data_IF_120296097144
#
_entry.id   IF_120296097144
#
_cell.length_a   1.000
_cell.length_b   1.000
_cell.length_c   1.000
_cell.angle_alpha   90.00
_cell.angle_beta   90.00
_cell.angle_gamma   90.00
#
_symmetry.space_group_name_H-M   'P 1'
#
loop_
_entity.id
_entity.type
_entity.pdbx_description
1 polymer ?
#
# COMPACT_ATOMS: atom_id res chain seq x y z
N UNK A 1 -46.11 9.27 -9.24
CA UNK A 1 -47.19 9.39 -8.48
C UNK A 1 -48.06 10.49 -8.33
N UNK A 2 -49.10 10.48 -9.48
CA UNK A 2 -49.93 11.46 -9.12
C UNK A 2 -50.47 12.04 -8.10
N UNK A 3 -51.27 10.99 -7.54
CA UNK A 3 -51.85 11.18 -6.55
C UNK A 3 -51.43 12.24 -5.39
N UNK A 4 -50.10 11.99 -4.85
CA UNK A 4 -49.54 13.03 -3.95
C UNK A 4 -49.59 14.78 -4.49
N UNK A 5 -49.27 14.51 -5.87
CA UNK A 5 -49.79 16.15 -6.59
C UNK A 5 -51.33 16.65 -6.84
N UNK A 6 -52.23 15.95 -6.97
CA UNK A 6 -53.33 15.77 -6.91
C UNK A 6 -54.02 16.74 -5.13
N UNK A 7 -53.56 15.50 -4.33
CA UNK A 7 -54.29 16.26 -3.11
C UNK A 7 -53.74 16.95 -2.23
N UNK A 8 -51.97 17.96 -3.01
CA UNK A 8 -51.78 19.31 -2.31
C UNK A 8 -52.27 20.24 -3.47
N UNK A 9 -52.77 19.78 -4.83
CA UNK A 9 -53.35 20.77 -5.63
C UNK A 9 -55.06 21.50 -4.89
N UNK A 10 -55.77 20.13 -4.60
CA UNK A 10 -57.11 20.23 -3.72
C UNK A 10 -56.49 20.83 -2.10
N UNK A 11 -55.19 20.96 -1.64
CA UNK A 11 -55.40 21.80 -0.68
C UNK A 11 -54.68 23.27 -0.43
N UNK A 12 -54.47 23.51 -2.12
CA UNK A 12 -54.09 24.83 -2.42
C UNK A 12 -52.39 24.81 -2.02
N UNK A 13 -51.65 24.10 -1.64
CA UNK A 13 -50.16 24.04 -1.39
C UNK A 13 -49.76 24.33 -2.70
N UNK A 14 -49.83 24.02 -4.04
CA UNK A 14 -49.36 24.11 -5.46
C UNK A 14 -49.48 25.43 -6.33
N UNK A 15 -48.57 26.06 -6.73
CA UNK A 15 -48.28 26.75 -7.12
C UNK A 15 -49.38 26.77 -9.03
N UNK A 16 -50.53 27.23 -8.93
CA UNK A 16 -51.23 27.38 -10.20
C UNK A 16 -50.55 26.99 -11.67
N UNK A 17 -49.64 28.13 -11.50
CA UNK A 17 -48.54 28.05 -12.55
C UNK A 17 -47.56 27.64 -12.49
N UNK A 18 -47.39 26.62 -11.95
CA UNK A 18 -46.07 25.79 -11.61
C UNK A 18 -44.60 26.26 -11.25
N UNK A 19 -44.77 27.50 -11.23
CA UNK A 19 -43.22 28.25 -10.52
C UNK A 19 -43.56 28.51 -9.45
N UNK A 20 -42.36 28.28 -8.42
CA UNK A 20 -41.86 28.61 -6.79
C UNK A 20 -41.52 29.78 -6.82
N UNK A 21 -42.39 31.19 -6.23
CA UNK A 21 -42.16 32.63 -6.31
C UNK A 21 -41.60 33.39 -5.17
N UNK A 22 -40.46 33.05 -4.59
CA UNK A 22 -40.42 33.22 -2.89
C UNK A 22 -39.86 34.73 -3.53
N UNK A 23 -41.01 35.63 -1.67
CA UNK A 23 -40.78 36.76 -1.70
C UNK A 23 -41.33 37.90 -2.89
N UNK A 24 -41.77 36.80 -3.83
CA UNK A 24 -42.87 38.11 -5.09
C UNK A 24 -44.34 37.72 -4.66
N UNK A 25 -44.88 38.98 -4.96
CA UNK A 25 -46.24 39.52 -4.93
C UNK A 25 -47.27 38.83 -5.66
N UNK A 26 -46.73 38.05 -6.18
CA UNK A 26 -47.74 37.06 -7.07
C UNK A 26 -47.45 35.62 -6.71
N UNK A 27 -46.88 34.98 -5.51
CA UNK A 27 -46.69 33.96 -4.96
C UNK A 27 -48.21 33.10 -4.82
N UNK A 28 -47.69 32.30 -5.46
CA UNK A 28 -49.45 31.50 -5.17
C UNK A 28 -49.55 30.22 -5.09
N UNK A 29 -47.72 29.86 -4.17
CA UNK A 29 -47.84 28.24 -3.98
C UNK A 29 -46.22 27.59 -4.22
N UNK A 30 -45.76 26.67 -4.17
CA UNK A 30 -44.64 25.70 -3.91
C UNK A 30 -44.64 24.99 -5.56
N UNK A 31 -43.50 24.84 -5.62
CA UNK A 31 -43.34 23.48 -6.72
C UNK A 31 -42.70 22.07 -6.24
N UNK A 32 -43.18 20.94 -6.82
CA UNK A 32 -42.68 19.82 -6.43
C UNK A 32 -41.45 19.59 -7.25
N UNK A 33 -40.52 19.33 -6.11
CA UNK A 33 -38.68 19.02 -6.74
C UNK A 33 -38.55 17.43 -6.51
N UNK A 34 -37.69 17.02 -7.40
CA UNK A 34 -37.53 15.20 -7.00
C UNK A 34 -35.52 15.83 -6.94
N UNK A 35 -35.34 14.90 -6.19
CA UNK A 35 -33.94 15.38 -5.84
C UNK A 35 -33.64 14.28 -4.79
N UNK A 36 -32.03 14.18 -4.59
CA UNK A 36 -31.03 13.14 -3.44
C UNK A 36 -29.90 14.09 -3.59
N UNK A 37 -29.66 14.27 -1.96
CA UNK A 37 -28.24 15.14 -1.63
C UNK A 37 -28.10 14.56 -0.42
N UNK A 38 -26.57 14.07 -0.32
CA UNK A 38 -25.59 13.54 0.79
C UNK A 38 -24.89 14.05 0.99
N UNK A 39 -24.55 14.31 3.00
CA UNK A 39 -22.98 14.75 3.68
C UNK A 39 -22.99 13.98 4.50
N UNK A 40 -21.22 13.88 4.41
CA UNK A 40 -20.87 12.92 5.69
C UNK A 40 -20.44 14.06 6.56
N UNK A 41 -21.29 14.47 7.77
CA UNK A 41 -20.30 14.88 8.67
C UNK A 41 -19.39 14.41 9.81
N UNK A 42 -18.81 14.88 10.37
CA UNK A 42 -17.41 14.12 11.19
C UNK A 42 -17.21 15.21 12.33
N UNK A 43 -17.06 15.16 13.37
CA UNK A 43 -16.06 15.62 14.08
C UNK A 43 -15.18 16.82 13.53
N UNK A 44 -15.11 17.68 14.10
CA UNK A 44 -13.87 18.65 13.39
C UNK A 44 -12.45 18.55 13.66
N UNK A 45 -11.98 17.88 15.12
CA UNK A 45 -10.71 17.53 15.27
C UNK A 45 -10.73 15.92 14.64
N UNK A 46 -11.56 14.86 14.58
CA UNK A 46 -11.32 13.53 13.46
C UNK A 46 -11.41 14.41 12.26
N UNK A 47 -11.65 14.87 11.23
CA UNK A 47 -11.70 15.27 10.62
C UNK A 47 -10.46 15.97 10.03
N UNK A 48 -9.56 16.83 11.04
CA UNK A 48 -8.03 17.67 11.06
C UNK A 48 -7.17 16.11 11.11
N UNK A 49 -7.60 15.49 12.31
CA UNK A 49 -6.54 14.26 12.51
C UNK A 49 -6.31 13.11 11.32
N UNK A 50 -7.34 13.29 10.28
CA UNK A 50 -7.45 12.21 9.61
C UNK A 50 -7.15 12.94 7.91
N UNK A 51 -7.06 14.14 8.00
CA UNK A 51 -6.40 15.03 7.01
C UNK A 51 -7.76 14.67 5.96
N UNK A 52 -8.81 14.70 6.10
CA UNK A 52 -9.60 15.01 5.61
C UNK A 52 -10.14 16.07 5.15
N UNK A 53 -10.98 16.22 3.38
CA UNK A 53 -11.26 17.57 2.90
C UNK A 53 -12.62 18.46 3.78
N UNK A 54 -12.11 19.28 4.25
CA UNK A 54 -13.30 19.84 5.11
C UNK A 54 -14.25 21.11 4.55
N UNK A 55 -15.26 21.07 3.60
CA UNK A 55 -16.32 21.73 2.91
C UNK A 55 -16.47 23.26 3.75
N UNK A 56 -17.19 23.13 4.91
CA UNK A 56 -17.87 23.93 6.05
C UNK A 56 -17.68 23.08 7.52
N UNK A 57 -18.14 24.21 8.15
CA UNK A 57 -18.53 23.43 9.60
C UNK A 57 -20.13 23.12 9.88
N UNK A 58 -20.36 22.99 10.68
CA UNK A 58 -22.10 22.73 11.50
C UNK A 58 -21.52 23.09 12.89
N UNK A 59 -22.02 24.47 12.91
CA UNK A 59 -21.69 24.96 14.31
C UNK A 59 -22.93 25.37 15.34
N UNK A 60 -24.39 24.88 14.80
CA UNK A 60 -25.71 24.88 15.69
C UNK A 60 -26.41 24.47 15.27
N UNK A 61 -27.54 23.70 15.65
CA UNK A 61 -28.76 23.05 14.59
C UNK A 61 -29.58 23.28 15.91
N UNK A 62 -30.41 23.09 15.30
CA UNK A 62 -31.97 23.24 16.94
C UNK A 62 -33.39 22.93 16.02
N UNK A 63 -34.30 22.16 16.57
CA UNK A 63 -35.73 21.84 16.13
C UNK A 63 -36.70 22.47 17.07
N UNK A 64 -37.96 22.79 16.83
CA UNK A 64 -39.08 22.77 17.30
C UNK A 64 -40.40 22.72 16.86
N UNK A 65 -41.23 22.89 17.55
CA UNK A 65 -42.87 22.87 16.77
C UNK A 65 -43.52 24.22 17.09
N UNK A 66 -44.53 24.39 15.57
CA UNK A 66 -45.13 25.18 15.73
C UNK A 66 -46.40 25.43 17.03
N UNK A 67 -46.74 26.57 17.46
CA UNK A 67 -47.66 27.12 18.82
C UNK A 67 -48.70 26.45 18.23
N UNK A 68 -50.16 26.06 19.32
CA UNK A 68 -51.10 25.15 18.65
C UNK A 68 -51.97 26.49 18.63
N UNK A 69 -51.97 27.52 18.49
CA UNK A 69 -52.51 28.88 18.19
C UNK A 69 -53.15 28.89 16.56
N UNK A 70 -52.61 28.48 15.49
CA UNK A 70 -53.01 28.02 14.23
C UNK A 70 -53.23 26.59 13.63
N UNK A 71 -54.17 26.83 12.42
CA UNK A 71 -54.26 24.88 11.91
C UNK A 71 -52.71 24.67 11.56
N UNK A 72 -53.00 23.11 11.76
CA UNK A 72 -51.36 22.47 11.86
C UNK A 72 -50.54 22.61 10.46
N UNK A 73 -50.82 23.21 9.38
CA UNK A 73 -50.56 23.77 8.17
C UNK A 73 -49.56 25.01 7.88
N UNK A 74 -50.53 26.07 9.17
CA UNK A 74 -49.88 27.32 9.10
C UNK A 74 -48.64 27.69 9.61
N UNK A 75 -47.64 28.18 9.26
CA UNK A 75 -46.64 28.53 9.63
C UNK A 75 -46.56 29.78 11.22
N UNK A 76 -45.93 29.54 12.26
CA UNK A 76 -46.14 30.15 13.13
C UNK A 76 -44.84 30.80 13.47
N UNK A 77 -44.75 32.55 13.37
CA UNK A 77 -43.96 33.36 13.27
C UNK A 77 -42.86 33.23 14.68
N UNK A 78 -43.76 33.02 16.27
CA UNK A 78 -43.17 32.74 17.25
C UNK A 78 -42.00 31.99 17.18
N UNK A 79 -42.39 30.92 16.40
CA UNK A 79 -41.41 29.64 17.02
C UNK A 79 -40.76 29.67 15.86
N UNK A 80 -40.78 30.09 15.18
CA UNK A 80 -39.58 30.50 13.79
C UNK A 80 -38.36 31.03 15.17
N UNK A 81 -38.94 32.29 15.68
CA UNK A 81 -38.02 32.97 15.77
C UNK A 81 -37.35 32.66 16.91
N UNK A 82 -38.16 32.05 17.52
CA UNK A 82 -37.33 31.00 18.83
C UNK A 82 -36.21 30.06 18.07
N UNK A 83 -36.61 29.31 17.38
CA UNK A 83 -35.97 28.63 16.68
C UNK A 83 -34.44 28.75 16.24
N UNK A 84 -33.95 30.30 16.15
CA UNK A 84 -33.53 30.79 15.45
C UNK A 84 -32.54 31.73 16.43
N UNK A 85 -33.05 31.91 17.46
CA UNK A 85 -32.50 31.98 19.15
C UNK A 85 -31.77 31.06 19.83
N UNK A 86 -32.25 30.25 19.89
CA UNK A 86 -31.97 29.03 19.87
C UNK A 86 -30.36 28.10 19.20
N UNK A 87 -30.97 28.22 17.95
CA UNK A 87 -29.59 27.70 16.84
C UNK A 87 -28.49 28.72 16.65
N UNK A 88 -28.89 30.15 16.99
CA UNK A 88 -27.51 30.81 17.48
C UNK A 88 -27.00 31.12 18.14
N UNK A 89 -27.66 30.49 19.52
CA UNK A 89 -26.90 30.61 20.80
C UNK A 89 -26.36 29.46 20.84
N UNK A 90 -26.57 28.10 20.23
CA UNK A 90 -25.85 26.89 20.15
C UNK A 90 -24.38 27.32 19.52
N UNK A 91 -24.74 27.75 18.52
CA UNK A 91 -23.66 28.46 17.22
C UNK A 91 -22.11 28.79 17.58
N UNK A 92 -22.49 29.92 18.80
CA UNK A 92 -21.59 30.73 19.49
C UNK A 92 -21.65 31.99 18.59
N UNK A 93 -22.83 31.85 17.43
CA UNK A 93 -22.26 33.42 16.65
C UNK A 93 -23.48 34.46 17.06
N UNK A 94 -22.60 35.74 17.74
CA UNK A 94 -23.10 36.50 18.39
C UNK A 94 -24.05 37.29 17.57
N UNK A 95 -25.29 37.96 17.75
CA UNK A 95 -26.23 38.32 16.73
C UNK A 95 -25.82 39.65 16.15
N UNK A 96 -24.81 40.01 16.66
CA UNK A 96 -23.94 41.68 15.81
C UNK A 96 -23.15 40.97 15.13
N UNK A 97 -22.57 39.55 15.13
CA UNK A 97 -21.58 39.30 14.06
C UNK A 97 -22.43 38.98 12.28
N UNK A 98 -24.18 38.99 13.04
CA UNK A 98 -24.72 39.00 11.43
C UNK A 98 -25.11 40.41 11.17
N UNK A 99 -24.53 40.96 9.90
CA UNK A 99 -24.47 42.12 9.45
C UNK A 99 -25.67 42.44 8.54
N UNK A 100 -26.57 41.33 7.97
CA UNK A 100 -27.45 41.31 6.98
C UNK A 100 -27.85 40.30 6.49
N UNK A 101 -29.34 40.23 6.72
CA UNK A 101 -29.75 39.63 5.79
C UNK A 101 -30.28 39.66 4.20
N UNK A 102 -29.35 38.92 3.17
CA UNK A 102 -29.48 39.74 2.03
C UNK A 102 -30.41 38.41 1.14
N UNK A 103 -31.08 38.85 0.43
CA UNK A 103 -31.40 38.20 -0.91
C UNK A 103 -30.62 37.94 -2.34
N UNK A 104 -29.93 37.46 -2.83
CA UNK A 104 -29.36 38.44 -3.60
C UNK A 104 -30.14 37.67 -5.41
N UNK A 105 -30.44 38.50 -5.72
CA UNK A 105 -31.51 38.53 -7.31
C UNK A 105 -30.39 38.15 -8.39
N UNK A 106 -28.62 38.29 -8.26
CA UNK A 106 -28.06 37.99 -9.18
C UNK A 106 -26.70 37.24 -8.85
N UNK A 107 -26.32 36.83 -9.13
CA UNK A 107 -24.76 36.12 -8.66
C UNK A 107 -23.76 37.16 -8.22
N UNK A 108 -23.46 37.01 -6.74
CA UNK A 108 -22.91 37.83 -5.99
C UNK A 108 -21.76 37.54 -5.27
N UNK A 109 -20.71 38.36 -5.45
CA UNK A 109 -19.37 37.54 -4.58
C UNK A 109 -19.96 38.20 -3.19
N UNK A 110 -19.40 37.08 -2.44
CA UNK A 110 -19.80 36.56 -0.95
C UNK A 110 -17.93 36.41 -0.13
N UNK A 111 -17.96 38.01 -0.26
CA UNK A 111 -16.53 38.81 0.50
C UNK A 111 -16.72 39.10 1.78
N UNK A 112 -15.88 38.05 2.38
CA UNK A 112 -15.98 38.23 3.86
C UNK A 112 -14.93 37.41 4.51
N UNK A 113 -13.79 38.16 5.48
CA UNK A 113 -12.96 36.89 6.77
C UNK A 113 -13.97 35.71 7.26
N UNK A 114 -15.05 35.99 8.20
CA UNK A 114 -15.78 35.18 8.34
C UNK A 114 -17.35 35.01 7.26
N UNK A 115 -17.37 33.58 6.83
CA UNK A 115 -18.68 33.70 6.43
C UNK A 115 -19.48 32.32 7.03
N UNK A 116 -21.06 33.07 7.52
CA UNK A 116 -21.80 32.41 8.32
C UNK A 116 -23.25 32.02 7.54
N UNK A 117 -23.90 30.72 7.10
CA UNK A 117 -25.13 30.75 6.50
C UNK A 117 -26.38 30.32 7.35
N UNK A 118 -27.31 30.71 7.27
CA UNK A 118 -28.16 29.69 7.99
C UNK A 118 -29.29 28.62 7.22
N UNK A 119 -29.68 27.73 6.96
CA UNK A 119 -30.25 26.65 6.47
C UNK A 119 -31.52 26.54 7.22
N UNK A 120 -32.68 26.84 6.85
CA UNK A 120 -34.04 26.84 7.56
C UNK A 120 -34.93 25.36 6.59
N UNK A 121 -35.43 24.78 7.45
CA UNK A 121 -36.70 23.85 7.03
C UNK A 121 -37.69 23.76 7.58
N UNK A 122 -38.86 24.05 7.03
CA UNK A 122 -40.44 24.08 7.96
C UNK A 122 -41.01 22.93 7.42
N UNK A 123 -41.67 22.20 8.07
CA UNK A 123 -42.20 20.63 8.04
C UNK A 123 -43.98 21.56 7.63
N UNK A 124 -44.94 20.85 7.01
CA UNK A 124 -46.30 21.22 6.85
C UNK A 124 -47.15 20.87 8.04
N UNK A 125 -46.17 20.08 8.90
CA UNK A 125 -46.78 19.47 10.18
C UNK A 125 -46.72 20.11 11.27
N UNK A 126 -45.95 21.79 11.51
CA UNK A 126 -45.19 22.16 12.26
C UNK A 126 -44.31 22.13 12.75
N UNK A 127 -43.42 21.00 12.44
CA UNK A 127 -41.77 20.66 12.87
C UNK A 127 -40.88 21.89 11.86
N UNK A 128 -40.16 22.50 13.33
CA UNK A 128 -38.85 23.56 12.26
C UNK A 128 -37.76 22.70 12.56
N UNK A 129 -36.54 23.10 11.56
CA UNK A 129 -35.49 23.07 12.07
C UNK A 129 -34.38 24.02 11.17
N UNK A 130 -33.66 24.83 12.36
CA UNK A 130 -32.35 25.06 11.14
C UNK A 130 -30.75 24.83 11.84
N UNK A 131 -30.54 25.40 10.84
CA UNK A 131 -28.86 24.95 10.80
C UNK A 131 -27.87 26.06 10.75
N UNK A 132 -27.10 25.83 11.61
CA UNK A 132 -26.46 27.21 11.58
C UNK A 132 -24.54 26.31 10.76
N UNK A 133 -24.12 27.44 9.47
CA UNK A 133 -23.28 26.57 8.77
C UNK A 133 -22.34 27.34 8.39
N UNK A 134 -21.01 27.51 9.15
CA UNK A 134 -19.80 28.42 8.97
C UNK A 134 -19.01 27.78 7.92
N UNK A 135 -17.99 28.56 7.18
CA UNK A 135 -17.21 28.57 5.96
C UNK A 135 -15.70 28.11 7.60
N UNK A 136 -14.74 27.01 7.17
CA UNK A 136 -14.12 26.75 7.35
C UNK A 136 -12.98 27.41 6.76
N UNK A 137 -12.02 27.91 6.98
CA UNK A 137 -10.56 28.25 6.55
C UNK A 137 -10.15 27.01 6.18
N UNK A 138 -10.11 27.37 4.61
CA UNK A 138 -9.14 26.31 3.76
C UNK A 138 -7.86 25.84 4.41
N UNK A 139 -7.32 24.40 4.50
CA UNK A 139 -6.36 24.82 5.38
C UNK A 139 -5.24 24.73 4.17
N UNK A 140 -4.31 26.08 4.34
CA UNK A 140 -3.48 26.57 3.54
C UNK A 140 -2.69 25.30 3.60
N UNK A 141 -2.82 24.25 2.28
CA UNK A 141 -1.57 23.82 1.57
C UNK A 141 -0.44 24.43 2.27
N UNK A 142 0.02 23.51 3.07
CA UNK A 142 1.27 23.79 3.66
C UNK A 142 2.47 23.84 2.56
N UNK A 143 3.07 24.94 2.67
CA UNK A 143 4.30 25.04 1.59
C UNK A 143 4.40 23.62 0.88
N UNK A 144 4.24 23.98 -0.14
CA UNK A 144 4.85 22.81 -1.37
C UNK A 144 5.45 21.52 -0.48
N UNK A 145 5.65 20.76 0.12
CA UNK A 145 6.45 19.85 0.81
C UNK A 145 7.39 19.38 -0.50
N UNK A 146 8.54 20.21 0.41
CA UNK A 146 10.26 19.32 -0.58
C UNK A 146 10.23 18.00 -0.69
N UNK A 147 9.36 17.67 -1.56
CA UNK A 147 9.68 15.56 -1.71
C UNK A 147 10.45 15.94 -2.74
N UNK A 148 11.97 15.97 -2.85
CA UNK A 148 12.69 15.95 -4.19
C UNK A 148 12.91 14.52 -4.13
N UNK A 149 11.91 13.85 -4.45
CA UNK A 149 11.90 12.26 -5.21
C UNK A 149 11.51 12.19 -6.35
N UNK A 150 12.35 12.63 -7.39
CA UNK A 150 12.24 12.30 -8.52
C UNK A 150 11.61 10.82 -9.28
N UNK A 151 10.11 10.05 -8.69
CA UNK A 151 9.91 8.97 -8.80
C UNK A 151 9.57 8.99 -10.75
N UNK A 152 9.71 8.50 -11.20
CA UNK A 152 9.71 7.93 -12.36
C UNK A 152 8.74 7.42 -12.93
N UNK A 153 8.26 6.42 -12.42
CA UNK A 153 7.05 5.50 -12.43
C UNK A 153 6.14 5.35 -10.87
N UNK A 154 4.86 6.13 -11.51
CA UNK A 154 3.96 6.35 -10.40
C UNK A 154 2.73 4.99 -10.33
N UNK A 155 2.63 4.21 -9.19
CA UNK A 155 1.62 3.56 -9.52
C UNK A 155 -0.12 3.76 -8.74
N UNK A 156 -0.57 3.59 -10.11
CA UNK A 156 -2.03 3.88 -10.35
C UNK A 156 -3.26 2.70 -9.67
N UNK A 157 -3.68 2.41 -8.59
CA UNK A 157 -4.68 1.44 -8.56
C UNK A 157 -6.21 1.82 -9.06
N UNK A 158 -6.58 0.77 -9.17
CA UNK A 158 -8.32 1.01 -9.07
C UNK A 158 -9.16 -0.15 -9.22
N UNK A 159 -9.79 -0.18 -8.06
CA UNK A 159 -11.07 -1.13 -7.72
C UNK A 159 -12.00 -1.01 -8.07
N UNK A 160 -12.95 -1.80 -8.49
CA UNK A 160 -14.33 -2.07 -8.88
C UNK A 160 -15.29 -3.30 -8.79
N UNK A 161 -16.45 -3.33 -8.71
CA UNK A 161 -17.19 -4.82 -8.79
C UNK A 161 -17.39 -5.50 -10.44
N UNK A 162 -16.55 -4.69 -11.12
CA UNK A 162 -17.20 -5.47 -12.56
C UNK A 162 -16.02 -4.58 -13.38
N UNK A 163 -15.50 -5.38 -14.72
CA UNK A 163 -14.52 -4.94 -15.97
C UNK A 163 -14.91 -3.72 -16.44
N UNK A 164 -16.01 -3.61 -16.69
CA UNK A 164 -16.94 -2.08 -17.05
C UNK A 164 -16.53 -1.22 -16.06
N UNK A 165 -16.93 -1.09 -15.25
CA UNK A 165 -16.81 -0.05 -14.39
C UNK A 165 -15.43 -0.02 -13.58
N UNK A 166 -14.01 -0.70 -13.69
CA UNK A 166 -12.74 -0.41 -13.94
C UNK A 166 -12.69 1.00 -15.66
N UNK A 167 -13.57 0.51 -16.64
CA UNK A 167 -13.17 1.03 -17.58
C UNK A 167 -13.81 2.36 -17.66
N UNK A 168 -14.44 2.34 -17.08
CA UNK A 168 -15.74 3.51 -17.23
C UNK A 168 -14.70 4.95 -16.02
N UNK A 169 -13.90 4.14 -15.00
CA UNK A 169 -13.10 5.03 -13.73
C UNK A 169 -12.14 5.10 -14.62
N UNK A 170 -11.34 4.33 -15.56
CA UNK A 170 -10.09 4.73 -16.17
C UNK A 170 -10.55 6.28 -17.06
N UNK A 171 -11.89 5.77 -18.05
CA UNK A 171 -12.45 7.05 -18.77
C UNK A 171 -12.21 8.87 -17.89
N UNK A 172 -13.29 7.97 -16.42
CA UNK A 172 -13.37 9.80 -15.88
C UNK A 172 -12.08 10.15 -15.36
N UNK A 173 -10.90 9.25 -15.08
CA UNK A 173 -9.41 9.79 -15.05
C UNK A 173 -9.16 10.59 -15.96
N UNK A 174 -8.93 9.80 -17.40
CA UNK A 174 -8.53 10.79 -18.35
C UNK A 174 -9.52 11.82 -18.91
N UNK A 175 -10.81 12.16 -17.89
CA UNK A 175 -12.03 13.24 -18.32
C UNK A 175 -10.77 14.15 -17.29
N UNK A 176 -10.96 13.61 -15.74
CA UNK A 176 -10.25 14.23 -15.02
C UNK A 176 -8.92 15.07 -15.19
N UNK A 177 -7.24 14.42 -16.28
CA UNK A 177 -6.57 14.72 -16.34
C UNK A 177 -6.23 15.58 -18.01
N UNK A 178 -7.54 15.63 -18.44
CA UNK A 178 -7.52 16.51 -19.54
C UNK A 178 -8.61 17.81 -19.25
N UNK A 179 -8.97 17.82 -17.78
CA UNK A 179 -9.60 19.42 -17.48
C UNK A 179 -9.10 20.53 -17.06
N UNK A 180 -7.80 20.28 -16.76
CA UNK A 180 -7.12 21.51 -15.71
C UNK A 180 -5.55 21.65 -16.51
N UNK A 181 -5.45 22.85 -16.43
CA UNK A 181 -3.88 23.25 -16.68
C UNK A 181 -2.79 22.49 -15.22
N UNK A 182 -2.53 21.41 -15.23
CA UNK A 182 -1.93 20.97 -14.12
C UNK A 182 -0.96 21.51 -13.55
N UNK A 183 -0.42 21.58 -12.44
CA UNK A 183 0.65 21.18 -11.48
C UNK A 183 1.34 20.16 -11.92
N UNK A 184 2.67 20.45 -11.55
CA UNK A 184 3.80 18.75 -11.70
C UNK A 184 3.64 18.16 -10.99
N UNK A 185 2.28 17.56 -9.97
CA UNK A 185 2.24 16.79 -9.33
C UNK A 185 1.00 16.21 -8.96
N UNK A 186 0.02 16.23 -10.02
CA UNK A 186 -1.37 15.85 -9.79
C UNK A 186 -1.50 14.39 -10.02
N UNK A 187 -0.67 13.96 -10.86
CA UNK A 187 -0.21 12.53 -10.88
C UNK A 187 0.50 12.08 -9.50
N UNK A 188 0.89 12.00 -8.59
CA UNK A 188 1.34 11.82 -7.13
C UNK A 188 -0.27 12.24 -6.32
N UNK A 189 -0.80 13.27 -6.45
CA UNK A 189 -2.23 13.19 -5.67
C UNK A 189 -3.13 12.28 -5.64
N UNK A 190 -3.24 12.12 -7.47
CA UNK A 190 -3.75 11.18 -7.83
C UNK A 190 -3.67 9.63 -7.81
N UNK A 191 -2.59 9.12 -7.53
CA UNK A 191 -2.21 8.33 -6.80
C UNK A 191 -2.38 7.92 -5.46
N UNK A 192 -1.88 9.30 -4.55
CA UNK A 192 -1.82 8.92 -3.11
C UNK A 192 -3.46 8.35 -3.19
N UNK A 193 -4.40 9.69 -3.14
CA UNK A 193 -5.27 9.45 -3.17
C UNK A 193 -6.06 8.39 -3.14
N UNK A 194 -6.19 7.92 -4.48
CA UNK A 194 -6.38 6.43 -4.68
C UNK A 194 -6.44 5.29 -4.09
N UNK A 195 -4.98 5.54 -3.80
CA UNK A 195 -4.45 4.50 -3.20
C UNK A 195 -4.45 4.21 -1.70
N UNK A 196 -5.09 5.38 -0.70
CA UNK A 196 -5.97 5.49 0.46
C UNK A 196 -7.48 5.77 0.68
N UNK A 197 -7.93 6.07 -0.48
CA UNK A 197 -9.60 6.08 -0.83
C UNK A 197 -10.53 5.06 -0.91
N UNK A 198 -9.60 4.26 -1.98
CA UNK A 198 -10.05 2.64 -2.70
C UNK A 198 -10.51 1.73 -1.79
N UNK A 199 -11.70 0.75 -2.24
CA UNK A 199 -11.37 -0.19 -1.73
C UNK A 199 -11.25 -1.22 -2.34
N UNK A 200 -9.93 -1.74 -1.41
CA UNK A 200 -9.39 -3.05 -2.33
C UNK A 200 -10.11 -3.88 -1.87
N UNK A 201 -10.89 -4.62 -1.17
CA UNK A 201 -11.73 -5.89 -1.11
C UNK A 201 -12.87 -6.04 -2.43
N UNK A 202 -13.02 -5.39 -3.24
CA UNK A 202 -13.51 -5.19 -4.75
C UNK A 202 -13.21 -6.19 -5.30
N UNK A 203 -14.05 -6.92 -6.37
CA UNK A 203 -13.38 -8.05 -7.23
C UNK A 203 -12.52 -7.81 -8.07
N UNK A 204 -12.11 -6.68 -8.84
CA UNK A 204 -11.45 -6.20 -9.78
C UNK A 204 -10.75 -4.95 -9.27
N UNK A 205 -9.45 -5.37 -9.52
CA UNK A 205 -8.64 -4.57 -9.08
C UNK A 205 -7.58 -4.63 -10.28
N UNK A 206 -7.33 -3.48 -10.36
CA UNK A 206 -6.17 -2.70 -11.67
C UNK A 206 -5.35 -2.27 -10.95
N UNK A 207 -3.95 -2.33 -11.11
CA UNK A 207 -2.91 -1.74 -10.41
C UNK A 207 -1.72 -1.86 -12.19
N UNK A 208 -1.77 -0.79 -12.28
CA UNK A 208 -0.78 -0.03 -13.55
C UNK A 208 0.57 0.79 -13.11
N UNK A 209 1.64 1.20 -13.68
CA UNK A 209 2.36 2.31 -13.00
C UNK A 209 2.77 2.81 -14.65
N UNK A 210 2.52 4.30 -14.43
CA UNK A 210 2.33 6.07 -15.22
C UNK A 210 3.51 6.06 -14.85
N UNK A 211 3.75 7.38 -15.94
CA UNK A 211 5.00 8.18 -16.01
C UNK A 211 4.47 9.09 -14.90
N UNK A 212 5.63 10.28 -14.10
CA UNK A 212 5.01 11.55 -13.65
C UNK A 212 4.55 12.60 -14.76
N UNK A 213 4.95 12.03 -15.85
CA UNK A 213 4.06 12.75 -17.15
C UNK A 213 2.41 12.84 -17.35
N UNK A 214 1.95 13.92 -17.13
CA UNK A 214 0.23 13.42 -17.29
C UNK A 214 0.14 13.27 -18.60
N UNK A 215 0.46 14.07 -19.81
CA UNK A 215 0.38 13.00 -21.12
C UNK A 215 0.24 11.70 -21.48
N UNK A 216 1.76 11.21 -20.74
CA UNK A 216 1.95 9.75 -20.91
C UNK A 216 0.95 8.74 -20.18
N UNK A 217 0.57 9.66 -19.07
CA UNK A 217 -0.36 8.86 -18.11
C UNK A 217 -1.52 8.60 -18.85
N UNK A 218 -2.05 9.90 -19.04
CA UNK A 218 -3.39 10.01 -19.89
C UNK A 218 -3.55 8.76 -21.22
N UNK A 219 -2.65 8.54 -21.93
CA UNK A 219 -2.60 7.90 -23.33
C UNK A 219 -2.68 6.17 -22.24
N UNK A 220 -2.14 5.88 -20.93
CA UNK A 220 -1.81 4.90 -20.64
C UNK A 220 -3.00 4.05 -20.23
N UNK A 221 -3.99 5.37 -19.61
CA UNK A 221 -5.52 4.87 -18.93
C UNK A 221 -5.95 5.32 -20.10
N UNK A 222 -6.31 5.64 -21.11
CA UNK A 222 -7.08 5.81 -22.53
C UNK A 222 -7.48 4.11 -22.87
N UNK A 223 -6.25 3.65 -23.05
CA UNK A 223 -5.85 2.26 -23.77
C UNK A 223 -6.28 1.10 -23.15
N UNK A 224 -6.72 1.53 -21.47
CA UNK A 224 -7.57 0.60 -20.73
C UNK A 224 -8.82 0.99 -21.20
N UNK A 225 -9.54 2.32 -21.12
CA UNK A 225 -10.78 2.85 -20.83
C UNK A 225 -11.38 1.74 -22.15
N UNK A 226 -10.42 1.99 -23.60
CA UNK A 226 -10.48 1.56 -24.77
C UNK A 226 -10.94 0.40 -25.06
N UNK A 227 -9.84 -0.77 -24.06
CA UNK A 227 -9.92 -1.84 -24.31
C UNK A 227 -11.12 -3.10 -24.20
N UNK A 228 -11.38 -4.11 -24.64
CA UNK A 228 -12.40 -4.70 -24.86
C UNK A 228 -11.99 -6.11 -23.97
N UNK A 229 -11.00 -6.25 -23.91
CA UNK A 229 -10.50 -7.69 -22.51
C UNK A 229 -9.70 -6.38 -22.08
N UNK A 230 -9.10 -7.33 -20.43
CA UNK A 230 -7.76 -6.70 -19.58
C UNK A 230 -6.93 -6.97 -19.31
N UNK A 231 -6.74 -7.89 -20.25
CA UNK A 231 -5.79 -9.06 -20.37
C UNK A 231 -4.09 -7.91 -20.68
N UNK A 232 -3.60 -8.27 -19.27
CA UNK A 232 -1.82 -8.16 -19.75
C UNK A 232 -1.50 -6.92 -19.54
N UNK A 233 -1.41 -5.62 -18.59
CA UNK A 233 -0.63 -5.04 -18.45
C UNK A 233 0.68 -5.19 -17.28
N UNK A 234 1.13 -6.37 -17.16
CA UNK A 234 2.10 -6.24 -16.35
C UNK A 234 3.31 -5.25 -17.06
N UNK A 235 3.50 -4.39 -16.64
CA UNK A 235 4.87 -3.42 -16.82
C UNK A 235 5.81 -3.59 -15.99
N UNK A 236 7.22 -3.57 -16.41
CA UNK A 236 8.13 -4.33 -15.43
C UNK A 236 8.50 -3.19 -14.92
N UNK A 237 8.85 -3.41 -13.38
CA UNK A 237 9.62 -1.93 -12.57
C UNK A 237 10.93 -2.15 -13.30
N UNK A 238 11.29 -0.64 -13.52
CA UNK A 238 12.59 -0.37 -13.90
C UNK A 238 13.61 -0.14 -12.62
N UNK A 239 15.10 0.05 -12.94
CA UNK A 239 15.63 -0.24 -11.91
C UNK A 239 16.06 0.89 -11.73
N UNK A 240 15.25 1.55 -11.14
CA UNK A 240 15.80 3.00 -10.58
C UNK A 240 16.18 3.17 -8.95
N UNK A 241 17.54 2.40 -8.41
CA UNK A 241 17.75 2.64 -7.15
C UNK A 241 17.70 3.64 -6.28
N UNK A 242 17.81 4.52 -6.63
CA UNK A 242 18.29 6.10 -5.97
C UNK A 242 16.60 6.57 -5.70
N UNK A 243 15.59 5.97 -6.31
CA UNK A 243 14.35 5.88 -6.19
C UNK A 243 13.48 5.37 -5.04
N UNK A 244 14.17 4.36 -4.06
CA UNK A 244 13.25 3.42 -2.71
C UNK A 244 14.53 3.81 -1.65
N UNK A 245 13.50 4.76 -1.32
CA UNK A 245 14.01 5.21 0.24
C UNK A 245 14.04 4.38 1.34
N UNK A 246 12.88 3.13 1.38
CA UNK A 246 13.34 2.49 2.59
C UNK A 246 14.54 1.33 1.87
N UNK A 247 14.30 1.40 1.09
CA UNK A 247 15.65 -0.06 0.67
C UNK A 247 16.87 0.65 0.81
N UNK A 248 17.19 1.79 0.24
CA UNK A 248 18.36 2.69 0.68
C UNK A 248 18.55 2.52 2.07
N UNK A 249 17.52 2.85 2.89
CA UNK A 249 17.55 2.89 4.32
C UNK A 249 18.06 1.54 4.89
N UNK A 250 17.90 0.29 4.51
CA UNK A 250 17.91 -0.67 5.03
C UNK A 250 19.51 -1.17 4.69
N UNK A 251 19.82 -1.14 3.03
CA UNK A 251 21.44 -0.89 2.66
C UNK A 251 22.52 -0.58 3.16
N UNK A 252 22.31 0.92 3.69
CA UNK A 252 23.09 1.60 4.06
C UNK A 252 23.51 1.42 5.47
N UNK A 253 22.34 1.01 6.06
CA UNK A 253 22.34 0.17 7.43
C UNK A 253 23.34 -1.23 7.56
N UNK A 254 23.08 -1.74 6.02
CA UNK A 254 24.30 -3.20 6.25
C UNK A 254 25.50 -2.76 5.60
N UNK A 255 25.69 -1.57 5.04
CA UNK A 255 27.16 -0.83 4.55
C UNK A 255 27.84 -0.25 5.83
N UNK A 256 27.42 -0.19 6.96
CA UNK A 256 27.61 0.78 7.99
C UNK A 256 28.17 -0.78 8.70
N UNK A 257 27.20 -1.86 9.27
CA UNK A 257 27.07 -2.44 9.59
C UNK A 257 28.50 -3.59 9.09
N UNK A 258 28.74 -3.88 8.13
CA UNK A 258 29.65 -4.33 7.15
C UNK A 258 31.19 -3.68 7.32
N UNK A 259 30.99 -2.02 7.78
CA UNK A 259 32.59 -1.33 7.16
C UNK A 259 32.59 -1.70 8.86
N UNK A 260 31.91 -1.76 9.83
CA UNK A 260 32.18 -1.98 11.78
C UNK A 260 33.06 -3.62 11.21
N UNK A 261 32.60 -4.37 10.31
CA UNK A 261 33.30 -5.57 10.57
C UNK A 261 34.29 -5.95 9.58
N UNK A 262 34.68 -4.36 9.12
CA UNK A 262 36.54 -4.71 8.20
C UNK A 262 35.78 -5.14 6.36
N UNK A 263 34.54 -4.99 6.24
CA UNK A 263 33.93 -5.39 4.91
C UNK A 263 34.10 -4.26 3.98
N UNK A 264 34.65 -5.06 2.79
CA UNK A 264 34.74 -3.97 1.75
C UNK A 264 33.41 -2.94 1.44
N UNK A 265 33.25 -2.11 1.03
CA UNK A 265 32.37 -1.43 0.75
C UNK A 265 31.16 -2.30 -0.16
N UNK A 266 29.84 -2.16 0.12
CA UNK A 266 28.72 -2.56 -0.64
C UNK A 266 28.75 -2.01 -1.77
N UNK A 267 28.27 -0.89 -1.45
CA UNK A 267 28.11 0.09 -3.10
C UNK A 267 28.81 0.18 -3.85
N UNK A 268 30.21 -0.04 -3.68
CA UNK A 268 31.35 -0.01 -4.85
C UNK A 268 31.06 -0.86 -5.10
N UNK A 269 30.36 -2.36 -4.97
CA UNK A 269 30.43 -3.22 -5.99
C UNK A 269 28.63 -4.13 -6.49
N UNK A 270 27.39 -3.83 -5.72
CA UNK A 270 25.85 -3.93 -5.99
C UNK A 270 26.00 -3.38 -7.29
N UNK A 271 26.27 -2.31 -8.19
CA UNK A 271 26.07 -1.80 -9.19
C UNK A 271 27.18 -2.31 -10.15
N UNK A 272 27.82 -2.77 -9.76
CA UNK A 272 28.70 -3.54 -11.15
C UNK A 272 28.37 -5.17 -11.57
N UNK A 273 28.62 -5.50 -13.01
CA UNK A 273 28.50 -6.23 -13.91
C UNK A 273 29.17 -7.58 -13.60
N UNK A 274 30.32 -7.09 -13.11
CA UNK A 274 31.67 -8.31 -12.56
C UNK A 274 31.62 -9.33 -11.66
N UNK A 275 31.61 -10.30 -11.64
CA UNK A 275 32.09 -11.20 -10.78
C UNK A 275 32.58 -10.59 -9.42
N UNK A 276 32.51 -11.21 -8.42
CA UNK A 276 32.95 -10.76 -7.22
C UNK A 276 33.77 -11.98 -6.71
N UNK A 277 35.26 -12.15 -6.81
CA UNK A 277 36.10 -13.19 -6.54
C UNK A 277 36.01 -13.33 -4.87
N UNK A 278 36.04 -12.82 -4.43
CA UNK A 278 35.80 -12.69 -2.71
C UNK A 278 34.91 -13.49 -1.83
N UNK A 279 34.75 -14.62 -1.73
CA UNK A 279 33.21 -15.77 -1.58
C UNK A 279 33.07 -14.92 -0.67
N UNK A 280 33.70 -14.51 0.73
CA UNK A 280 33.28 -13.93 1.98
C UNK A 280 32.34 -12.46 1.75
N UNK A 281 32.89 -11.47 0.50
CA UNK A 281 32.40 -10.39 -0.11
C UNK A 281 31.27 -10.94 -0.83
N UNK A 282 31.52 -11.83 -1.28
CA UNK A 282 29.73 -11.98 -2.53
C UNK A 282 28.31 -12.34 -1.30
N UNK A 283 28.83 -13.15 -0.36
CA UNK A 283 28.06 -13.70 0.91
C UNK A 283 27.80 -12.28 1.58
N UNK A 284 28.37 -11.34 1.96
CA UNK A 284 27.74 -9.92 2.46
C UNK A 284 27.06 -9.16 1.06
N UNK A 285 27.27 -9.05 -0.02
CA UNK A 285 26.58 -8.31 -0.48
C UNK A 285 25.44 -8.87 -0.84
N UNK A 286 25.11 -10.82 -1.52
CA UNK A 286 24.01 -11.32 -1.44
C UNK A 286 22.88 -11.11 0.11
N UNK A 287 23.93 -11.46 1.09
CA UNK A 287 22.70 -11.23 2.55
C UNK A 287 22.23 -9.34 2.26
N UNK A 288 22.96 -8.35 2.06
CA UNK A 288 22.72 -7.37 2.07
C UNK A 288 21.45 -7.04 1.19
N UNK A 289 21.53 -7.79 -0.01
CA UNK A 289 20.39 -7.38 -0.87
C UNK A 289 19.07 -7.95 -0.47
N UNK A 290 19.27 -9.10 0.05
CA UNK A 290 17.94 -10.34 0.43
C UNK A 290 17.13 -9.39 1.49
N UNK A 291 18.41 -8.96 2.36
CA UNK A 291 17.94 -8.57 3.94
C UNK A 291 17.24 -7.32 3.91
N UNK A 292 17.91 -6.22 2.63
CA UNK A 292 16.92 -4.93 2.76
C UNK A 292 16.24 -5.11 1.92
N UNK A 293 15.76 -5.56 0.66
CA UNK A 293 14.64 -5.99 -0.10
C UNK A 293 13.94 -6.75 0.78
N UNK A 294 13.97 -7.55 1.63
CA UNK A 294 12.90 -8.30 2.45
C UNK A 294 12.39 -7.30 3.52
N UNK A 295 12.94 -6.56 4.13
CA UNK A 295 12.65 -5.48 5.59
C UNK A 295 12.14 -4.30 4.76
N UNK A 296 12.25 -3.53 3.32
CA UNK A 296 11.62 -2.68 2.51
C UNK A 296 10.31 -3.26 2.41
N UNK A 297 10.09 -4.52 2.13
CA UNK A 297 8.95 -4.82 2.19
C UNK A 297 8.12 -4.37 3.26
N UNK A 298 8.39 -5.26 4.33
CA UNK A 298 8.14 -5.53 5.56
C UNK A 298 7.85 -3.63 6.46
N UNK A 299 8.63 -2.95 5.80
CA UNK A 299 8.38 -1.55 6.49
C UNK A 299 7.64 -0.80 5.47
N UNK A 300 7.16 -1.06 4.31
CA UNK A 300 5.68 -0.61 3.83
C UNK A 300 4.64 -1.26 4.32
N UNK A 301 4.35 -1.93 4.80
CA UNK A 301 3.15 -2.89 5.72
C UNK A 301 3.03 -4.15 5.35
N UNK A 302 3.51 -4.58 4.31
CA UNK A 302 3.29 -6.46 3.61
C UNK A 302 3.55 -6.78 5.24
N UNK A 303 2.14 -7.67 5.37
CA UNK A 303 2.04 -8.79 6.51
C UNK A 303 2.87 -10.19 5.58
N UNK A 304 3.58 -10.10 6.60
CA UNK A 304 4.11 -11.93 6.27
C UNK A 304 3.76 -12.95 7.28
N UNK A 305 3.22 -14.22 7.14
CA UNK A 305 2.76 -15.07 7.81
C UNK A 305 4.35 -15.67 8.37
N UNK A 306 5.08 -15.67 7.37
CA UNK A 306 6.01 -17.18 7.34
C UNK A 306 7.03 -16.70 6.49
N UNK A 307 8.63 -17.03 6.71
CA UNK A 307 9.33 -16.93 5.86
C UNK A 307 10.26 -18.50 5.25
N UNK A 308 10.57 -18.33 4.07
CA UNK A 308 10.94 -19.55 3.70
C UNK A 308 12.64 -19.13 2.91
N UNK A 309 13.94 -19.71 3.30
CA UNK A 309 14.80 -19.69 2.36
C UNK A 309 15.38 -20.84 2.28
N UNK A 310 15.59 -20.67 0.67
CA UNK A 310 16.35 -21.74 0.41
C UNK A 310 18.16 -21.49 0.76
N UNK A 311 18.75 -22.81 0.74
CA UNK A 311 19.94 -22.79 1.71
C UNK A 311 20.64 -21.43 2.70
N UNK A 312 21.65 -20.50 1.67
CA UNK A 312 21.81 -18.94 2.15
C UNK A 312 20.86 -18.49 2.55
N UNK A 313 19.66 -18.46 1.63
CA UNK A 313 18.73 -17.23 2.11
C UNK A 313 18.37 -17.81 3.18
N UNK A 314 18.63 -19.12 3.99
CA UNK A 314 17.81 -19.18 5.57
C UNK A 314 18.35 -18.43 6.18
N UNK A 315 19.89 -18.38 6.17
CA UNK A 315 20.63 -17.55 6.95
C UNK A 315 20.49 -15.89 7.02
N UNK A 316 19.73 -15.56 5.85
CA UNK A 316 19.39 -14.28 5.68
C UNK A 316 17.63 -14.09 6.48
N UNK A 317 17.01 -15.17 6.58
CA UNK A 317 15.82 -15.29 7.59
C UNK A 317 16.23 -15.11 8.76
N UNK A 318 17.09 -15.41 9.18
CA UNK A 318 17.37 -14.83 10.84
C UNK A 318 17.20 -13.76 11.05
N UNK A 319 18.07 -12.65 10.38
CA UNK A 319 18.04 -11.23 10.47
C UNK A 319 16.75 -10.77 10.27
N UNK A 320 16.11 -10.84 8.92
CA UNK A 320 14.69 -10.97 8.33
C UNK A 320 13.76 -10.69 9.52
N UNK A 321 13.78 -11.78 10.44
CA UNK A 321 12.73 -12.28 11.17
C UNK A 321 13.36 -11.94 12.70
N UNK A 322 14.47 -11.19 13.07
CA UNK A 322 14.93 -10.53 14.04
C UNK A 322 15.52 -11.44 15.10
N UNK A 323 15.57 -12.79 14.49
CA UNK A 323 16.43 -13.58 15.47
C UNK A 323 17.77 -13.96 15.63
N UNK A 324 18.11 -12.81 14.89
CA UNK A 324 19.85 -12.53 14.53
C UNK A 324 20.09 -11.08 14.41
N UNK A 325 20.76 -9.74 14.84
CA UNK A 325 20.84 -9.08 14.52
C UNK A 325 21.27 -8.82 12.94
N UNK A 326 21.49 -7.52 12.42
CA UNK A 326 22.05 -7.46 11.40
C UNK A 326 23.49 -7.62 10.87
N UNK A 327 24.30 -7.28 12.56
CA UNK A 327 25.51 -7.35 12.27
C UNK A 327 26.19 -8.46 12.32
N UNK A 328 25.33 -9.43 13.53
CA UNK A 328 25.58 -10.95 13.63
C UNK A 328 25.05 -12.05 12.09
N UNK A 329 24.09 -10.93 11.71
CA UNK A 329 24.01 -11.86 9.83
C UNK A 329 24.94 -11.73 9.29
N UNK A 330 25.50 -10.72 9.37
CA UNK A 330 26.74 -10.65 8.17
C UNK A 330 27.44 -11.25 8.73
N UNK A 331 28.12 -11.43 10.15
CA UNK A 331 29.20 -11.97 10.54
C UNK A 331 29.49 -13.49 9.97
N UNK A 332 27.62 -13.98 10.58
CA UNK A 332 27.52 -14.96 10.10
C UNK A 332 27.65 -15.99 8.52
N UNK A 333 27.21 -15.20 7.69
CA UNK A 333 27.45 -16.17 6.49
C UNK A 333 28.78 -15.39 6.10
N UNK A 334 29.53 -14.29 6.38
CA UNK A 334 30.84 -13.77 6.08
C UNK A 334 32.14 -14.86 6.41
N UNK A 335 32.33 -14.96 7.97
CA UNK A 335 32.48 -16.07 8.42
C UNK A 335 32.25 -17.53 8.16
N UNK A 336 31.38 -17.50 7.91
CA UNK A 336 31.14 -19.22 7.14
C UNK A 336 31.73 -19.53 5.44
N UNK A 337 31.74 -18.36 5.13
CA UNK A 337 32.42 -17.64 3.91
C UNK A 337 34.17 -18.22 3.64
N UNK A 338 34.66 -17.37 5.25
CA UNK A 338 36.23 -17.85 5.40
C UNK A 338 36.26 -18.68 5.51
N UNK A 339 35.80 -19.72 6.39
CA UNK A 339 35.68 -21.03 6.63
C UNK A 339 35.84 -21.79 5.58
N UNK A 340 35.47 -21.54 4.50
CA UNK A 340 35.48 -22.73 3.00
C UNK A 340 36.86 -21.90 2.67
N UNK A 341 37.66 -22.82 2.62
CA UNK A 341 39.32 -22.75 2.16
C UNK A 341 38.89 -22.62 0.87
N UNK A 342 39.97 -21.94 0.63
CA UNK A 342 40.32 -21.70 -1.45
C UNK A 342 41.06 -23.06 -1.61
N UNK A 343 41.82 -23.44 -0.86
CA UNK A 343 42.43 -24.54 -1.29
C UNK A 343 41.99 -26.03 -0.72
N UNK A 344 40.68 -26.11 -0.83
CA UNK A 344 39.86 -27.79 -0.81
C UNK A 344 40.57 -28.21 -1.58
N UNK A 345 41.25 -29.50 -1.23
CA UNK A 345 42.55 -30.03 -1.99
C UNK A 345 42.26 -30.27 -3.60
N UNK A 346 42.98 -29.96 -4.53
CA UNK A 346 43.53 -30.77 -6.07
C UNK A 346 42.18 -31.01 -7.03
N UNK A 347 40.94 -31.91 -6.09
CA UNK A 347 39.91 -32.06 -7.34
C UNK A 347 38.35 -30.59 -7.45
N UNK A 348 38.48 -30.80 -8.31
CA UNK A 348 36.86 -29.56 -8.74
C UNK A 348 35.85 -30.84 -8.00
N UNK A 349 34.94 -30.04 -7.25
CA UNK A 349 33.78 -30.38 -6.47
C UNK A 349 32.68 -29.38 -7.13
N UNK A 350 32.04 -31.10 -7.60
CA UNK A 350 30.38 -29.99 -8.09
C UNK A 350 29.10 -30.64 -8.12
N UNK A 351 28.37 -29.91 -8.33
CA UNK A 351 26.68 -30.09 -7.71
C UNK A 351 26.04 -30.34 -9.47
N UNK A 352 25.35 -31.30 -9.29
CA UNK A 352 24.38 -31.75 -10.21
C UNK A 352 22.94 -31.50 -9.45
N UNK A 353 22.30 -30.71 -10.46
CA UNK A 353 20.94 -30.76 -10.55
C UNK A 353 19.95 -32.01 -11.56
N UNK A 354 19.32 -32.50 -10.77
CA UNK A 354 18.51 -33.39 -11.16
C UNK A 354 17.32 -32.87 -11.96
N UNK A 355 16.92 -32.37 -13.15
CA UNK A 355 15.70 -32.04 -13.25
C UNK A 355 14.99 -32.88 -13.10
N UNK A 356 13.32 -32.67 -13.26
CA UNK A 356 12.49 -32.95 -12.76
C UNK A 356 12.26 -34.00 -11.03
N UNK A 357 13.20 -33.73 -10.46
CA UNK A 357 13.03 -34.10 -8.49
C UNK A 357 13.85 -33.47 -7.96
N UNK A 358 13.52 -33.51 -6.74
CA UNK A 358 14.29 -32.82 -5.49
C UNK A 358 15.55 -32.72 -5.14
N UNK A 359 16.16 -33.48 -5.65
CA UNK A 359 17.67 -34.06 -5.66
C UNK A 359 18.56 -32.69 -6.26
N UNK A 360 19.39 -32.39 -5.36
CA UNK A 360 20.58 -31.85 -6.00
C UNK A 360 22.00 -32.55 -4.96
N UNK A 361 22.82 -33.49 -6.02
CA UNK A 361 23.68 -33.86 -6.01
C UNK A 361 25.19 -33.64 -5.62
N UNK A 362 25.51 -33.65 -4.43
CA UNK A 362 26.76 -32.72 -4.38
C UNK A 362 27.86 -33.99 -3.83
N UNK A 363 29.31 -33.65 -4.84
CA UNK A 363 30.81 -34.24 -4.82
C UNK A 363 31.79 -34.14 -5.37
N UNK A 364 32.82 -35.29 -5.28
CA UNK A 364 33.80 -34.60 -6.23
C UNK A 364 33.33 -35.41 -7.39
N UNK A 365 34.28 -34.41 -8.57
CA UNK A 365 34.43 -34.47 -10.09
C UNK A 365 34.16 -36.09 -10.58
N UNK A 366 34.80 -37.25 -9.67
CA UNK A 366 34.90 -38.47 -10.06
C UNK A 366 33.32 -39.08 -9.61
N UNK A 367 33.30 -38.37 -8.56
CA UNK A 367 31.40 -39.07 -7.85
C UNK A 367 30.58 -38.27 -8.84
N UNK A 368 30.32 -37.41 -9.38
CA UNK A 368 29.58 -36.80 -10.24
C UNK A 368 29.46 -37.34 -11.75
N UNK A 369 30.80 -37.52 -12.54
CA UNK A 369 31.30 -37.63 -13.35
C UNK A 369 30.62 -40.01 -13.53
N UNK A 370 30.49 -40.58 -12.20
CA UNK A 370 29.83 -41.84 -11.74
C UNK A 370 28.34 -41.63 -11.92
N UNK A 371 27.67 -40.89 -11.38
CA UNK A 371 26.25 -40.26 -11.96
C UNK A 371 25.92 -39.89 -13.28
N UNK A 372 26.84 -39.29 -13.62
CA UNK A 372 26.40 -38.80 -14.96
C UNK A 372 26.42 -40.28 -16.28
N UNK A 373 27.23 -40.73 -15.85
CA UNK A 373 27.55 -42.35 -17.01
C UNK A 373 26.72 -43.03 -16.40
N UNK A 374 26.27 -42.85 -14.90
CA UNK A 374 25.01 -44.17 -14.52
C UNK A 374 23.71 -43.77 -14.99
N UNK A 375 23.25 -42.60 -15.14
CA UNK A 375 22.16 -41.86 -15.93
C UNK A 375 22.02 -41.93 -17.26
N UNK A 376 23.23 -42.16 -18.23
CA UNK A 376 23.39 -42.14 -19.24
C UNK A 376 23.23 -43.72 -19.78
N UNK A 377 23.79 -44.53 -19.07
CA UNK A 377 23.59 -46.05 -19.54
C UNK A 377 22.49 -46.64 -19.01
N UNK A 378 21.69 -45.70 -18.42
CA UNK A 378 20.22 -46.22 -17.31
C UNK A 378 19.37 -45.50 -18.52
N UNK A 379 18.65 -46.68 -19.07
CA UNK A 379 17.10 -45.72 -20.26
C UNK A 379 16.52 -44.89 -19.52
N UNK A 380 16.68 -43.85 -18.30
CA UNK A 380 16.11 -43.09 -17.14
C UNK A 380 16.21 -41.64 -18.71
N UNK A 381 16.83 -41.68 -19.43
CA UNK A 381 17.61 -40.55 -20.05
C UNK A 381 16.40 -40.14 -21.01
N UNK A 382 14.85 -40.69 -21.14
CA UNK A 382 13.97 -39.74 -21.61
C UNK A 382 12.69 -39.42 -20.53
N UNK A 383 13.81 -39.36 -19.42
CA UNK A 383 12.54 -38.17 -18.93
C UNK A 383 13.53 -37.25 -17.97
N UNK A 384 14.94 -37.38 -17.72
CA UNK A 384 15.71 -37.24 -16.17
C UNK A 384 16.99 -36.06 -16.94
N UNK A 385 16.86 -35.05 -17.34
CA UNK A 385 17.80 -34.06 -17.52
C UNK A 385 18.76 -33.57 -16.28
N UNK A 386 19.91 -33.65 -16.69
CA UNK A 386 20.98 -33.48 -16.08
C UNK A 386 22.08 -32.36 -15.62
N UNK A 387 21.84 -31.02 -15.03
CA UNK A 387 22.68 -30.33 -15.38
C UNK A 387 23.61 -29.74 -14.09
N UNK A 388 24.81 -29.71 -14.37
CA UNK A 388 26.27 -29.22 -13.98
C UNK A 388 26.13 -27.80 -13.30
N UNK A 389 26.05 -27.44 -12.14
CA UNK A 389 26.03 -26.12 -11.44
C UNK A 389 27.00 -25.31 -11.52
N UNK A 390 27.37 -23.62 -11.74
CA UNK A 390 28.24 -22.96 -11.46
C UNK A 390 28.79 -22.69 -10.82
N UNK A 391 29.06 -23.58 -9.61
CA UNK A 391 29.50 -23.40 -8.55
C UNK A 391 30.61 -23.77 -7.94
N UNK A 392 31.54 -22.86 -7.38
CA UNK A 392 32.59 -23.03 -6.55
C UNK A 392 32.93 -24.59 -6.04
N UNK A 393 32.09 -24.70 -5.13
CA UNK A 393 31.84 -25.70 -4.23
C UNK A 393 30.62 -26.72 -3.95
N UNK A 394 30.63 -27.96 -3.46
CA UNK A 394 29.90 -29.12 -2.99
C UNK A 394 29.31 -28.45 -1.67
N UNK A 395 28.47 -27.91 -1.28
CA UNK A 395 27.54 -27.22 -0.16
C UNK A 395 26.73 -28.94 -0.04
N UNK A 396 25.98 -29.13 1.21
CA UNK A 396 25.53 -29.79 1.50
C UNK A 396 25.74 -31.03 1.50
N UNK A 397 26.79 -31.71 1.46
CA UNK A 397 27.83 -32.85 1.57
C UNK A 397 28.46 -33.22 2.69
N UNK A 398 29.11 -34.32 2.89
CA UNK A 398 30.26 -34.53 3.78
C UNK A 398 31.55 -33.71 3.75
N UNK A 399 31.37 -33.07 1.88
CA UNK A 399 32.16 -32.34 2.28
C UNK A 399 33.12 -31.02 2.60
N UNK A 400 31.96 -30.76 3.39
CA UNK A 400 31.74 -29.76 4.34
C UNK A 400 32.27 -30.11 5.68
N UNK A 401 32.42 -31.12 6.03
CA UNK A 401 32.63 -31.56 7.47
C UNK A 401 34.00 -31.10 8.03
N UNK A 402 34.88 -30.65 7.35
CA UNK A 402 35.96 -30.24 8.24
C UNK A 402 35.99 -28.28 8.41
N UNK A 403 34.93 -28.06 7.96
CA UNK A 403 34.43 -26.48 8.56
C UNK A 403 33.47 -26.71 9.59
N UNK A 404 32.90 -28.20 9.75
CA UNK A 404 31.83 -27.74 10.77
C UNK A 404 32.20 -27.85 12.27
N UNK A 405 33.43 -28.02 12.83
CA UNK A 405 33.82 -27.90 14.06
C UNK A 405 33.93 -26.28 14.42
N UNK A 406 34.81 -25.40 13.41
CA UNK A 406 35.12 -24.20 13.69
C UNK A 406 33.62 -23.30 13.36
N UNK A 407 33.05 -23.92 12.25
CA UNK A 407 31.27 -23.35 12.13
C UNK A 407 30.42 -23.18 13.58
N UNK A 408 30.84 -24.13 14.04
CA UNK A 408 30.34 -24.66 15.71
C UNK A 408 30.87 -23.40 16.74
N UNK A 409 31.71 -22.83 16.93
CA UNK A 409 32.52 -21.85 17.29
C UNK A 409 32.09 -20.41 17.06
N UNK A 410 31.68 -20.49 15.84
CA UNK A 410 31.06 -19.45 15.59
C UNK A 410 29.82 -18.81 15.53
N UNK A 411 28.99 -19.76 15.51
CA UNK A 411 27.43 -19.97 15.82
C UNK A 411 27.37 -20.09 17.42
N UNK A 412 28.34 -20.52 18.02
CA UNK A 412 27.63 -20.47 19.88
C UNK A 412 28.37 -18.71 20.34
N UNK A 413 28.65 -18.24 19.49
CA UNK A 413 29.43 -16.74 19.91
C UNK A 413 28.36 -15.98 19.31
N UNK A 414 27.20 -16.38 18.92
CA UNK A 414 25.76 -15.32 18.82
C UNK A 414 24.58 -15.60 19.22
N UNK A 415 23.91 -14.67 19.82
CA UNK A 415 22.86 -14.92 21.01
C UNK A 415 21.47 -15.23 19.85
N UNK A 416 20.63 -16.04 19.73
CA UNK A 416 19.60 -16.77 18.94
C UNK A 416 18.49 -16.20 19.67
N UNK A 417 17.62 -15.83 19.06
CA UNK A 417 16.25 -14.90 19.40
C UNK A 417 15.14 -15.40 19.02
N UNK A 418 14.27 -15.82 19.79
CA UNK A 418 13.04 -16.52 19.21
C UNK A 418 12.01 -15.41 17.53
N UNK A 419 12.30 -16.26 16.24
CA UNK A 419 12.06 -15.25 15.07
C UNK A 419 10.60 -14.45 15.56
N UNK A 420 10.76 -13.47 15.03
CA UNK A 420 9.61 -12.41 14.69
C UNK A 420 8.36 -13.03 13.84
N UNK A 421 8.97 -13.24 12.94
CA UNK A 421 7.84 -14.12 11.52
C UNK A 421 8.61 -15.87 11.65
N UNK A 422 7.84 -16.16 11.85
CA UNK A 422 8.12 -17.86 11.66
C UNK A 422 8.75 -18.35 10.71
N UNK A 423 10.12 -18.90 10.89
CA UNK A 423 10.99 -19.61 9.83
C UNK A 423 10.27 -21.15 9.20
N UNK A 424 10.19 -21.34 8.45
CA UNK A 424 10.04 -22.76 7.59
C UNK A 424 11.34 -22.94 7.63
N UNK A 425 11.74 -24.51 8.12
CA UNK A 425 12.61 -25.37 7.94
C UNK A 425 12.79 -25.77 6.57
N UNK A 426 13.80 -25.69 5.77
CA UNK A 426 14.11 -26.54 4.33
C UNK A 426 14.59 -28.05 5.37
N UNK A 427 14.33 -28.42 5.80
CA UNK A 427 14.71 -30.10 6.17
C UNK A 427 13.32 -30.99 6.80
N UNK A 428 14.09 -32.36 6.96
CA UNK A 428 13.29 -33.84 7.37
C UNK A 428 12.20 -33.35 8.58
N UNK A 429 12.56 -32.62 9.82
CA UNK A 429 11.79 -32.62 11.14
C UNK A 429 12.27 -31.62 11.88
N UNK A 430 13.38 -30.52 11.57
CA UNK A 430 13.15 -29.34 12.00
C UNK A 430 12.53 -28.75 11.89
N UNK A 431 11.67 -28.12 13.50
CA UNK A 431 11.32 -26.74 14.13
C UNK A 431 12.14 -25.80 13.60
N UNK A 432 12.00 -24.29 13.31
CA UNK A 432 12.84 -22.91 13.89
C UNK A 432 12.38 -22.50 14.45
N UNK A 433 11.23 -22.66 14.95
CA UNK A 433 11.05 -21.56 16.33
C UNK A 433 11.81 -21.53 17.50
N UNK A 434 12.87 -22.19 17.49
CA UNK A 434 14.07 -22.09 18.59
C UNK A 434 15.38 -21.80 17.67
N UNK A 435 15.95 -21.39 17.08
CA UNK A 435 17.45 -21.08 16.06
C UNK A 435 18.23 -21.90 17.62
N UNK A 436 19.57 -22.93 17.26
CA UNK A 436 20.74 -22.99 18.26
C UNK A 436 21.57 -22.61 16.98
N UNK A 437 22.96 -23.15 17.74
CA UNK A 437 23.96 -23.32 17.03
C UNK A 437 23.95 -24.77 16.06
N UNK A 438 24.08 -25.54 16.75
CA UNK A 438 23.75 -27.05 16.49
C UNK A 438 22.96 -26.58 15.33
N UNK A 439 21.76 -25.79 15.43
CA UNK A 439 20.91 -25.77 13.89
C UNK A 439 21.55 -25.23 12.59
N UNK A 440 22.78 -23.93 12.99
CA UNK A 440 23.58 -23.66 11.59
C UNK A 440 24.71 -24.34 11.14
N UNK A 441 24.87 -25.25 12.34
CA UNK A 441 26.04 -26.63 11.85
C UNK A 441 24.93 -27.47 10.76
N UNK A 442 23.46 -28.38 11.60
CA UNK A 442 23.20 -28.74 10.70
C UNK A 442 22.41 -28.15 9.17
N UNK A 443 22.34 -26.86 9.20
CA UNK A 443 21.92 -26.15 8.06
C UNK A 443 22.91 -26.30 6.95
N UNK A 444 24.29 -26.04 7.14
CA UNK A 444 25.23 -25.90 6.28
C UNK A 444 25.78 -27.86 5.47
N UNK A 445 25.62 -28.65 6.68
CA UNK A 445 25.50 -30.20 6.31
C UNK A 445 24.37 -30.56 5.29
N UNK A 446 23.46 -30.88 6.25
CA UNK A 446 21.90 -31.71 5.55
C UNK A 446 21.37 -31.25 4.61
N UNK A 447 20.78 -31.81 3.43
CA UNK A 447 20.06 -31.52 2.49
C UNK A 447 19.05 -30.67 2.43
N UNK A 448 18.90 -29.53 1.17
CA UNK A 448 18.21 -28.38 1.40
C UNK A 448 16.74 -28.83 0.95
N UNK A 449 15.67 -29.34 1.71
CA UNK A 449 14.23 -29.59 1.24
C UNK A 449 12.98 -28.55 1.08
N UNK A 450 13.59 -28.29 0.28
CA UNK A 450 12.83 -26.65 0.06
C UNK A 450 11.38 -27.24 -0.18
N UNK A 451 11.17 -27.65 -1.14
CA UNK A 451 10.14 -28.23 -2.20
C UNK A 451 8.80 -28.63 -0.79
N UNK A 452 9.36 -29.37 0.29
CA UNK A 452 8.83 -29.67 1.36
C UNK A 452 8.25 -28.72 2.37
N UNK A 453 9.45 -27.69 2.40
CA UNK A 453 8.92 -26.33 3.10
C UNK A 453 8.10 -25.47 2.81
N UNK A 454 8.04 -25.28 1.37
CA UNK A 454 6.69 -24.69 0.51
C UNK A 454 5.45 -25.15 0.93
N UNK A 455 5.37 -26.80 0.45
CA UNK A 455 4.07 -27.55 0.66
C UNK A 455 3.55 -27.38 1.68
N UNK A 456 4.40 -27.72 3.50
CA UNK A 456 4.34 -27.18 4.89
C UNK A 456 3.32 -25.65 5.13
N UNK A 457 4.63 -24.90 4.12
CA UNK A 457 3.82 -23.39 4.32
C UNK A 457 2.48 -23.02 3.71
N UNK A 458 2.11 -23.87 3.05
CA UNK A 458 0.91 -23.67 1.67
C UNK A 458 -0.65 -24.67 3.04
N UNK A 459 -0.47 -24.96 4.61
CA UNK A 459 -1.19 -25.64 5.17
C UNK A 459 -0.99 -24.37 6.21
#
# INVERSE_FOLDING_TARGET
MPEVYQNLAATSFLSPTGAYKPFDAAAGGYCRGEGAGIVVPRPLKDAIDNEDPILAGISGSAINQGSNKSPITVPDSDSQRMLYEKTFSQSGVAAEEVTRLIIPVEPTEWVSTKRVATVNNYGASGSNAALVVKDHPTFSMGPEGKSSENLSDIPILVSARSEESIRAYCGALCEFLSSDPLSDNIIRDLAYNLANKQNRALSFNLAICVSADSASSYYCLEAIASSTSADNIQKRLTNHFDNYALLRTHLTACEQEGQTLGRPSLFSTIFRPDQIPDIAHLHFVLFSIQYASAKAWLDTGLHVNRIVGHSFGQLTALSVADSLSIRDGIRLVSERAHLIPSSWDSEPRVMLAVEGTELVVSGTEESILAVENAVAASKLTDNVLIRRLDNSHAFHSRLVDNIVPSLAEVAESFDFRPPAIPIESCSVTGDWSTVTPAKIVEHSRMPVYFQRAIQHSRR
#
